data_IF_587676301156
#
_entry.id   IF_587676301156
#
_cell.length_a   1.000
_cell.length_b   1.000
_cell.length_c   1.000
_cell.angle_alpha   90.00
_cell.angle_beta   90.00
_cell.angle_gamma   90.00
#
_symmetry.space_group_name_H-M   'P 1'
#
loop_
_entity.id
_entity.type
_entity.pdbx_description
1 polymer ?
#
# COMPACT_ATOMS: atom_id res chain seq x y z
N UNK A 1 -8.32 -17.61 -6.48
CA UNK A 1 -7.65 -16.11 -7.27
C UNK A 1 -6.04 -16.19 -7.31
N UNK A 2 -5.12 -16.27 -8.25
CA UNK A 2 -4.06 -16.20 -8.36
C UNK A 2 -3.13 -15.36 -8.16
N UNK A 3 -1.98 -15.21 -7.14
CA UNK A 3 -1.19 -14.69 -6.54
C UNK A 3 -1.11 -13.26 -6.98
N UNK A 4 -1.74 -12.65 -6.08
CA UNK A 4 -1.10 -10.73 -6.01
C UNK A 4 0.34 -10.58 -5.99
N UNK A 5 1.21 -11.21 -6.90
CA UNK A 5 2.82 -11.26 -7.03
C UNK A 5 2.72 -10.47 -8.30
N UNK A 6 2.13 -9.04 -7.73
CA UNK A 6 2.16 -8.04 -8.84
C UNK A 6 3.52 -7.18 -8.66
N UNK A 7 4.35 -7.20 -9.01
CA UNK A 7 5.63 -6.66 -9.27
C UNK A 7 5.46 -4.76 -9.25
N UNK A 8 5.67 -4.45 -7.82
CA UNK A 8 5.48 -2.95 -7.76
C UNK A 8 4.53 -1.79 -7.99
N UNK A 9 3.30 -2.06 -7.21
CA UNK A 9 2.23 -1.28 -6.84
C UNK A 9 2.23 0.18 -7.06
N UNK A 10 1.56 0.90 -8.03
CA UNK A 10 1.31 2.47 -7.30
C UNK A 10 0.06 2.62 -7.53
N UNK A 11 0.06 3.89 -6.38
CA UNK A 11 -1.29 3.96 -6.16
C UNK A 11 -1.70 5.84 -5.97
N UNK A 12 -2.07 6.37 -6.88
CA UNK A 12 -2.73 7.52 -7.46
C UNK A 12 -4.46 8.12 -6.71
N UNK A 13 -3.99 8.66 -5.57
CA UNK A 13 -5.38 9.77 -5.64
C UNK A 13 -6.28 10.40 -6.21
N UNK A 14 -7.19 9.77 -7.30
CA UNK A 14 -7.93 10.67 -7.68
C UNK A 14 -9.12 11.46 -7.12
N UNK A 15 -9.75 10.99 -6.15
CA UNK A 15 -10.32 11.62 -4.89
C UNK A 15 -10.25 11.02 -3.90
N UNK A 16 -11.43 12.35 -2.80
CA UNK A 16 -10.91 11.64 -1.90
C UNK A 16 -11.69 12.53 -0.68
N UNK A 17 -12.87 11.84 -0.27
CA UNK A 17 -14.26 12.78 0.50
C UNK A 17 -14.12 11.90 1.62
N UNK A 18 -14.20 12.64 2.63
CA UNK A 18 -14.31 12.04 4.51
C UNK A 18 -14.37 10.44 4.43
N UNK A 19 -14.91 9.99 3.97
CA UNK A 19 -14.78 8.19 4.13
C UNK A 19 -14.82 7.77 2.85
N UNK A 20 -14.75 7.93 1.56
CA UNK A 20 -15.00 7.78 0.30
C UNK A 20 -13.35 8.11 -0.36
N UNK A 21 -13.22 7.38 -0.98
CA UNK A 21 -11.45 7.00 -1.72
C UNK A 21 -11.68 6.87 -3.01
N UNK A 22 -10.73 7.37 -3.54
CA UNK A 22 -10.98 6.63 -5.05
C UNK A 22 -9.18 6.77 -5.83
N UNK A 23 -8.74 5.89 -5.74
CA UNK A 23 -7.63 5.89 -6.70
C UNK A 23 -7.31 4.49 -7.75
N UNK A 24 -5.89 5.06 -8.46
CA UNK A 24 -5.82 4.15 -9.66
C UNK A 24 -4.68 3.81 -9.33
N UNK A 25 -4.44 2.38 -9.71
CA UNK A 25 -3.65 1.37 -9.24
C UNK A 25 -2.79 1.28 -10.70
N UNK A 26 -1.48 1.38 -10.62
CA UNK A 26 -1.17 0.51 -11.65
C UNK A 26 0.24 -0.28 -11.37
N UNK A 27 0.37 -1.45 -12.15
CA UNK A 27 1.71 -2.46 -11.98
C UNK A 27 2.86 -2.20 -12.97
N UNK A 28 2.25 -1.55 -14.00
CA UNK A 28 3.23 -1.09 -15.41
C UNK A 28 4.17 -0.14 -15.22
N UNK A 29 5.43 -0.21 -15.28
CA UNK A 29 6.55 0.66 -15.68
C UNK A 29 6.33 1.18 -17.37
N UNK A 30 5.43 0.98 -18.02
CA UNK A 30 5.43 1.07 -19.68
C UNK A 30 4.63 3.16 -19.90
N UNK A 31 5.39 3.47 -20.80
CA UNK A 31 4.95 4.97 -21.10
C UNK A 31 3.07 4.88 -20.65
N UNK A 32 2.83 4.18 -21.05
CA UNK A 32 0.89 4.17 -21.10
C UNK A 32 0.78 3.00 -20.20
N UNK A 33 1.14 3.28 -18.97
CA UNK A 33 0.68 2.56 -18.20
C UNK A 33 -0.66 1.96 -18.25
N UNK A 34 -1.30 0.70 -18.06
CA UNK A 34 -2.59 -0.19 -17.77
C UNK A 34 -3.36 0.73 -16.41
N UNK A 35 -4.05 1.13 -16.37
CA UNK A 35 -4.50 1.76 -15.25
C UNK A 35 -5.84 1.34 -14.83
N UNK A 36 -5.93 0.38 -13.10
CA UNK A 36 -7.05 -0.04 -13.05
C UNK A 36 -7.70 1.43 -11.72
N UNK A 37 -8.90 1.58 -11.81
CA UNK A 37 -9.44 2.40 -11.06
C UNK A 37 -10.71 1.30 -9.71
N UNK A 38 -10.19 1.61 -8.56
CA UNK A 38 -10.76 1.71 -7.21
C UNK A 38 -11.30 2.77 -6.71
N UNK A 39 -11.90 2.51 -5.93
CA UNK A 39 -12.81 3.08 -4.52
C UNK A 39 -12.67 2.31 -3.12
N UNK A 40 -12.39 3.24 -2.33
CA UNK A 40 -12.59 2.87 -1.15
C UNK A 40 -13.39 2.90 -0.38
N UNK A 41 -14.08 2.47 0.86
CA UNK A 41 -14.86 3.12 1.79
C UNK A 41 -13.60 3.21 2.96
N UNK A 42 -13.90 4.28 3.53
CA UNK A 42 -12.74 4.06 5.15
C UNK A 42 -13.42 4.42 6.19
N UNK A 43 -12.94 3.93 6.88
CA UNK A 43 -14.02 3.46 8.40
C UNK A 43 -13.24 3.55 9.93
N UNK A 44 -13.71 3.39 11.00
CA UNK A 44 -13.36 2.24 11.49
C UNK A 44 -13.57 1.17 12.48
N UNK A 45 -13.10 -0.07 12.47
CA UNK A 45 -13.58 -1.13 13.30
C UNK A 45 -13.48 -0.71 14.61
N UNK A 46 -14.66 -1.86 15.31
CA UNK A 46 -14.72 -1.76 16.75
C UNK A 46 -13.83 -1.36 18.10
N UNK A 47 -12.49 -1.48 17.83
CA UNK A 47 -11.33 -1.06 18.13
C UNK A 47 -10.67 -0.10 17.70
N UNK A 48 -11.29 0.95 16.85
CA UNK A 48 -10.72 1.96 16.49
C UNK A 48 -10.02 1.92 15.38
N UNK A 49 -9.61 0.63 15.30
CA UNK A 49 -8.50 0.54 13.84
C UNK A 49 -8.89 1.14 12.45
N UNK A 50 -8.14 2.38 12.22
CA UNK A 50 -8.78 2.41 10.87
C UNK A 50 -8.79 1.57 10.06
N UNK A 51 -9.34 1.70 8.67
CA UNK A 51 -9.72 0.84 7.54
C UNK A 51 -9.99 1.21 6.45
N UNK A 52 -9.32 0.63 5.04
CA UNK A 52 -10.12 1.07 3.67
C UNK A 52 -10.44 -0.56 3.86
N UNK A 53 -11.90 -0.54 3.13
CA UNK A 53 -12.74 -1.06 2.38
C UNK A 53 -12.46 -0.96 0.94
N UNK A 54 -11.57 -1.72 -0.05
CA UNK A 54 -10.73 -1.85 -1.52
C UNK A 54 -12.49 -2.25 -2.28
N UNK A 55 -13.16 -1.61 -3.44
CA UNK A 55 -14.46 -2.02 -3.99
C UNK A 55 -13.47 -2.20 -5.20
N UNK A 56 -13.59 -3.23 -6.48
CA UNK A 56 -13.27 -3.26 -7.64
C UNK A 56 -14.49 -2.64 -8.20
N UNK A 57 -14.58 -1.66 -8.91
CA UNK A 57 -15.73 -1.23 -9.98
C UNK A 57 -15.94 -1.96 -10.53
N UNK A 58 -16.17 -3.28 -10.69
CA UNK A 58 -16.86 -4.63 -11.02
C UNK A 58 -17.84 -5.09 -9.90
N UNK A 59 -17.61 -4.90 -8.91
CA UNK A 59 -18.34 -4.81 -7.81
C UNK A 59 -18.01 -6.51 -7.13
N UNK A 60 -16.90 -6.96 -7.89
CA UNK A 60 -17.38 -8.52 -7.57
C UNK A 60 -15.95 -8.96 -6.64
N UNK A 61 -15.03 -8.27 -5.82
CA UNK A 61 -13.75 -8.13 -4.79
C UNK A 61 -14.05 -7.53 -3.62
N UNK A 62 -13.95 -7.65 -2.52
CA UNK A 62 -13.55 -6.46 -1.10
C UNK A 62 -12.60 -7.09 -0.67
N UNK A 63 -11.64 -5.57 -0.69
CA UNK A 63 -9.99 -6.48 0.21
C UNK A 63 -10.41 -5.07 0.99
N UNK A 64 -10.28 -6.01 2.42
CA UNK A 64 -10.08 -4.79 3.69
C UNK A 64 -8.77 -4.46 4.18
N UNK A 65 -7.88 -3.70 4.19
CA UNK A 65 -6.80 -3.25 4.73
C UNK A 65 -7.09 -2.39 6.01
N UNK A 66 -6.19 -3.00 6.83
CA UNK A 66 -6.29 -2.41 8.20
C UNK A 66 -5.12 -1.50 8.33
N UNK A 67 -4.87 -0.13 8.74
CA UNK A 67 -3.98 1.01 9.03
C UNK A 67 -3.08 0.42 10.27
N UNK A 68 -1.81 -0.54 10.39
CA UNK A 68 -1.44 -0.65 11.63
C UNK A 68 -0.29 0.15 12.04
N UNK A 69 0.16 1.18 10.96
CA UNK A 69 0.98 2.28 11.22
C UNK A 69 1.07 3.26 10.78
N UNK A 70 1.28 4.22 11.17
CA UNK A 70 0.95 5.47 10.28
C UNK A 70 2.43 6.83 10.75
N UNK A 71 3.58 6.92 9.75
CA UNK A 71 4.39 8.07 10.59
C UNK A 71 4.25 9.44 9.31
N UNK A 72 3.63 10.04 9.86
CA UNK A 72 3.01 11.54 9.08
C UNK A 72 4.35 11.99 8.57
N UNK A 73 5.74 12.00 9.61
CA UNK A 73 7.10 12.75 9.05
C UNK A 73 8.36 11.99 7.96
N UNK A 74 7.74 10.59 7.83
CA UNK A 74 8.81 9.96 6.94
C UNK A 74 8.05 9.28 5.69
N UNK A 75 6.12 10.09 5.74
CA UNK A 75 4.86 9.75 5.15
C UNK A 75 5.44 8.46 4.69
N UNK A 76 4.93 7.55 5.55
CA UNK A 76 4.58 5.84 4.91
C UNK A 76 3.71 5.63 5.71
N UNK A 77 3.06 4.61 5.46
CA UNK A 77 2.07 3.44 6.46
C UNK A 77 2.09 2.04 5.96
N UNK A 78 1.87 1.33 7.26
CA UNK A 78 1.92 -0.02 6.96
C UNK A 78 0.23 -0.67 6.91
N UNK A 79 -0.09 -1.62 5.98
CA UNK A 79 -1.42 -1.56 5.78
C UNK A 79 -1.38 -3.81 6.36
N UNK A 80 -2.33 -3.74 7.17
CA UNK A 80 -2.24 -5.02 7.21
C UNK A 80 -3.79 -5.42 6.16
N UNK A 81 -4.09 -7.08 5.93
CA UNK A 81 -5.08 -7.13 4.77
C UNK A 81 -4.79 -9.19 5.12
N UNK A 82 -5.63 -9.84 4.68
CA UNK A 82 -6.06 -11.07 4.11
C UNK A 82 -7.15 -11.33 3.37
N UNK A 83 -6.58 -12.34 2.19
CA UNK A 83 -7.19 -12.55 1.04
C UNK A 83 -7.59 -13.84 1.45
N UNK A 84 -6.60 -14.63 1.82
CA UNK A 84 -6.78 -16.21 2.24
C UNK A 84 -5.27 -16.19 2.79
N UNK A 85 -5.75 -17.38 4.19
CA UNK A 85 -4.66 -17.84 4.58
C UNK A 85 -4.02 -16.74 5.98
N UNK A 86 -2.07 -16.41 6.26
CA UNK A 86 -2.06 -15.99 7.06
C UNK A 86 -2.29 -14.80 6.26
N UNK A 87 -2.03 -13.29 7.35
CA UNK A 87 -1.98 -11.88 7.69
C UNK A 87 -0.82 -11.48 6.41
N UNK A 88 -1.17 -10.52 5.61
CA UNK A 88 0.05 -10.04 4.40
C UNK A 88 0.16 -8.19 5.08
N UNK A 89 1.28 -8.08 4.83
CA UNK A 89 1.34 -6.71 5.40
C UNK A 89 1.73 -6.01 3.97
N UNK A 90 1.75 -4.21 3.80
CA UNK A 90 2.17 -3.37 2.72
C UNK A 90 2.47 -2.52 3.42
N UNK A 91 3.94 -1.76 2.97
CA UNK A 91 4.70 -1.11 3.24
C UNK A 91 4.71 -0.27 2.38
N UNK A 92 3.63 1.10 2.46
CA UNK A 92 3.12 2.23 1.65
C UNK A 92 4.11 3.47 1.70
N UNK A 93 4.62 3.95 0.84
CA UNK A 93 5.58 5.13 0.98
C UNK A 93 4.75 6.51 -0.32
N UNK A 94 5.05 7.18 0.41
CA UNK A 94 4.49 9.15 -0.39
C UNK A 94 5.10 9.85 -0.53
N UNK A 95 5.37 10.31 -1.92
CA UNK A 95 5.99 11.31 -2.25
C UNK A 95 7.48 10.71 -2.14
N UNK A 96 7.99 9.72 -3.08
CA UNK A 96 9.72 8.91 -3.35
C UNK A 96 10.42 10.45 -3.78
N UNK A 97 10.13 11.44 -4.00
CA UNK A 97 10.71 12.75 -4.32
C UNK A 97 12.17 12.65 -3.43
N UNK A 98 12.14 12.06 -2.59
CA UNK A 98 13.06 12.22 -1.62
C UNK A 98 13.92 10.66 -0.93
N UNK A 99 14.38 9.96 -2.07
CA UNK A 99 15.22 9.13 -1.81
C UNK A 99 16.32 9.26 -0.89
N UNK A 100 17.53 9.67 -0.60
CA UNK A 100 18.07 10.14 0.31
C UNK A 100 18.69 11.38 0.65
N UNK A 101 18.54 11.51 1.82
CA UNK A 101 18.88 12.37 2.80
C UNK A 101 20.18 12.23 3.30
N UNK A 102 21.43 12.73 3.45
CA UNK A 102 22.60 12.24 3.99
C UNK A 102 22.70 11.05 3.51
N UNK A 103 22.62 9.86 2.50
CA UNK A 103 23.25 8.83 2.47
C UNK A 103 22.42 7.98 3.16
N UNK A 104 21.56 8.31 3.91
CA UNK A 104 20.32 7.31 4.23
C UNK A 104 18.62 7.57 3.60
N UNK A 105 17.75 6.45 3.48
CA UNK A 105 16.22 6.28 3.44
C UNK A 105 15.89 7.02 4.51
N UNK A 106 14.85 7.93 3.96
CA UNK A 106 13.84 8.82 4.82
C UNK A 106 12.78 7.93 5.32
N UNK A 107 12.75 6.80 5.18
CA UNK A 107 11.28 6.32 5.64
C UNK A 107 11.94 5.23 6.65
N UNK A 108 13.51 5.34 7.04
CA UNK A 108 13.95 4.18 8.08
C UNK A 108 13.42 3.08 9.01
N UNK A 109 12.33 4.51 10.10
CA UNK A 109 11.72 4.18 10.91
C UNK A 109 10.61 3.08 10.91
N UNK A 110 9.89 3.54 9.55
CA UNK A 110 8.74 2.82 8.98
C UNK A 110 9.03 1.32 8.58
N UNK A 111 10.69 1.35 8.06
CA UNK A 111 10.80 0.17 7.90
C UNK A 111 11.65 -0.91 8.10
N UNK A 112 12.12 -0.28 9.84
CA UNK A 112 12.13 -1.09 10.63
C UNK A 112 11.04 -1.79 11.56
N UNK A 113 9.67 -0.75 11.52
CA UNK A 113 8.26 -1.67 11.68
C UNK A 113 8.15 -2.58 11.09
N UNK A 114 7.99 -1.97 9.40
CA UNK A 114 7.53 -3.29 8.97
C UNK A 114 8.20 -4.63 9.24
N UNK A 115 9.81 -4.30 8.88
CA UNK A 115 10.61 -5.85 9.66
C UNK A 115 10.14 -6.36 10.29
N UNK A 116 9.94 -5.34 11.61
CA UNK A 116 9.10 -6.11 12.94
C UNK A 116 7.58 -6.68 12.42
N UNK A 117 6.90 -6.49 12.14
CA UNK A 117 5.61 -6.93 11.80
C UNK A 117 6.22 -8.33 10.51
N UNK A 118 7.14 -7.89 9.93
CA UNK A 118 7.33 -9.44 8.86
C UNK A 118 8.19 -10.35 9.29
N UNK A 119 9.00 -10.55 10.58
CA UNK A 119 10.02 -10.78 10.42
C UNK A 119 8.96 -12.24 11.02
N UNK A 120 8.59 -13.02 11.46
CA UNK A 120 8.00 -13.97 11.14
C UNK A 120 7.78 -14.75 9.76
N UNK A 121 7.44 -13.64 9.17
CA UNK A 121 7.21 -14.36 7.62
C UNK A 121 8.88 -14.27 5.89
N UNK A 122 9.50 -14.52 6.99
CA UNK A 122 11.13 -13.73 5.94
C UNK A 122 11.31 -14.93 4.82
N UNK A 123 10.11 -14.86 3.94
CA UNK A 123 10.33 -15.54 2.58
C UNK A 123 9.82 -14.87 1.68
N UNK A 124 9.34 -13.25 1.77
CA UNK A 124 8.69 -12.25 0.59
C UNK A 124 9.06 -11.03 0.83
N UNK A 125 10.43 -10.63 0.32
CA UNK A 125 11.04 -9.17 -0.28
C UNK A 125 11.30 -8.94 -1.30
N UNK A 126 10.34 -8.24 -1.72
CA UNK A 126 10.87 -7.39 -2.95
C UNK A 126 10.80 -5.85 -3.12
N UNK A 127 11.72 -5.42 -3.63
CA UNK A 127 12.12 -4.12 -3.66
C UNK A 127 11.85 -3.67 -5.24
N UNK A 128 11.38 -2.36 -5.31
CA UNK A 128 11.21 -2.19 -6.48
C UNK A 128 12.08 -0.98 -6.90
N UNK A 129 12.65 -0.66 -8.23
CA UNK A 129 13.78 0.71 -8.51
C UNK A 129 12.89 1.20 -9.70
N UNK A 130 12.85 2.17 -9.77
CA UNK A 130 11.82 3.29 -10.36
C UNK A 130 12.84 4.29 -11.02
N UNK A 131 12.59 4.49 -12.58
CA UNK A 131 13.05 4.79 -13.64
C UNK A 131 12.67 4.51 -14.93
N UNK A 132 11.58 5.71 -15.51
CA UNK A 132 12.29 5.93 -17.03
C UNK A 132 13.69 6.63 -17.79
N UNK A 133 14.24 5.63 -18.29
CA UNK A 133 15.25 6.28 -19.46
C UNK A 133 15.05 7.57 -20.30
#
# INVERSE_FOLDING_TARGET
MHETSETCPYYVRDFLNHTFYVFNLTTEERCEPKITRYSADLGNDTENTPYMNIHNWTGTSNLKKELRYYNSREKCAIFAYKESGPTQYELHIWSVKFLIWNGSKVFHGCFSVYQAYISQLSHLRYECIHGCS
#
